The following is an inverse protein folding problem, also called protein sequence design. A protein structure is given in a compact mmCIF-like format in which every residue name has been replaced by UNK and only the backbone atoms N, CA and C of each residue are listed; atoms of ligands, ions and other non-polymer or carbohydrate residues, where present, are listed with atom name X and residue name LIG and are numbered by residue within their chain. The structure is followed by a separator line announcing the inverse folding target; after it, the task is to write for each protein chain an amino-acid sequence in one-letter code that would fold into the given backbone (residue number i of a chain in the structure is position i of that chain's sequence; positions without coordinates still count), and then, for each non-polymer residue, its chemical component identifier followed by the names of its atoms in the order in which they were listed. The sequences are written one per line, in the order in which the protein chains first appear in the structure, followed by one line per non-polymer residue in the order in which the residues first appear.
data_IF_745705672018
#
_entry.id   IF_745705672018
#
_cell.length_a   1.000
_cell.length_b   1.000
_cell.length_c   1.000
_cell.angle_alpha   90.00
_cell.angle_beta   90.00
_cell.angle_gamma   90.00
#
_symmetry.space_group_name_H-M   'P 1'
#
loop_
_entity.id
_entity.type
_entity.pdbx_description
1 polymer ?
#
# COMPACT_ATOMS: atom_id res chain seq x y z
N UNK A 1 0.62 -32.86 -28.01
CA UNK A 1 0.14 -32.04 -29.37
C UNK A 1 0.56 -30.80 -29.26
N UNK A 2 1.15 -30.31 -30.70
CA UNK A 2 2.28 -29.51 -31.20
C UNK A 2 1.59 -27.88 -31.03
N UNK A 3 2.41 -27.51 -30.59
CA UNK A 3 1.73 -25.97 -31.16
C UNK A 3 2.51 -24.76 -31.96
N UNK A 4 1.79 -25.61 -32.88
CA UNK A 4 2.17 -25.05 -34.49
C UNK A 4 1.21 -24.38 -35.07
N UNK A 5 0.12 -23.89 -34.37
CA UNK A 5 -1.02 -23.72 -35.31
C UNK A 5 -1.67 -21.91 -35.25
N UNK A 6 -1.22 -21.20 -34.43
CA UNK A 6 -1.47 -20.20 -33.96
C UNK A 6 -0.99 -19.23 -34.94
N UNK A 7 0.17 -19.61 -35.22
CA UNK A 7 0.93 -18.15 -36.20
C UNK A 7 0.57 -17.76 -37.66
N UNK A 8 -0.47 -18.36 -38.29
CA UNK A 8 -0.75 -18.56 -40.03
C UNK A 8 -1.85 -17.57 -40.22
N UNK A 9 -2.35 -16.43 -38.91
CA UNK A 9 -3.49 -15.64 -39.48
C UNK A 9 -3.11 -14.83 -39.66
N UNK A 10 -2.07 -14.08 -39.12
CA UNK A 10 -1.64 -12.51 -39.05
C UNK A 10 -0.94 -12.33 -40.20
N UNK A 11 -0.30 -12.92 -40.87
CA UNK A 11 0.48 -12.43 -41.83
C UNK A 11 -0.18 -12.35 -43.55
N UNK A 12 -1.84 -12.27 -43.55
CA UNK A 12 -2.26 -12.04 -44.99
C UNK A 12 -3.24 -10.79 -45.33
N UNK A 13 -3.08 -9.76 -44.61
CA UNK A 13 -3.39 -8.46 -44.25
C UNK A 13 -2.37 -7.14 -44.68
N UNK A 14 -1.21 -7.50 -45.37
CA UNK A 14 -0.61 -6.35 -45.98
C UNK A 14 0.07 -6.47 -46.65
N UNK A 15 -0.36 -7.16 -48.06
CA UNK A 15 0.47 -7.17 -49.01
C UNK A 15 -0.80 -6.85 -50.39
N UNK A 16 -1.36 -6.01 -50.50
CA UNK A 16 -2.29 -5.08 -52.33
C UNK A 16 -2.60 -3.97 -51.96
N UNK A 17 -1.73 -3.51 -53.33
CA UNK A 17 -2.82 -2.29 -53.71
C UNK A 17 -2.13 -0.71 -54.06
N UNK A 18 -0.92 -0.46 -54.67
CA UNK A 18 -0.74 0.32 -55.24
C UNK A 18 -1.09 0.19 -56.75
N UNK A 19 -2.19 1.44 -57.21
CA UNK A 19 -1.92 1.66 -58.99
C UNK A 19 -2.96 2.12 -59.33
N UNK A 20 -3.44 3.87 -59.78
CA UNK A 20 -4.14 4.63 -60.25
C UNK A 20 -5.71 4.64 -60.31
N UNK A 21 -5.37 5.98 -60.22
CA UNK A 21 -6.70 6.57 -61.55
C UNK A 21 -8.30 6.63 -61.68
N UNK A 22 -8.97 7.63 -61.14
CA UNK A 22 -10.28 7.52 -62.35
C UNK A 22 -11.54 8.07 -61.51
N UNK A 23 -12.18 9.19 -61.50
CA UNK A 23 -13.37 9.23 -61.22
C UNK A 23 -14.26 9.37 -60.39
N UNK A 24 -15.00 10.48 -60.39
CA UNK A 24 -15.89 10.91 -59.29
C UNK A 24 -17.71 9.70 -59.57
N UNK A 25 -17.80 9.17 -58.93
CA UNK A 25 -19.42 8.64 -58.68
C UNK A 25 -20.12 8.54 -57.58
N UNK A 26 -20.92 9.25 -57.32
CA UNK A 26 -21.89 9.56 -56.08
C UNK A 26 -22.61 7.95 -55.52
N UNK A 27 -22.45 7.50 -54.84
CA UNK A 27 -23.33 6.77 -53.94
C UNK A 27 -23.72 7.06 -53.11
N UNK A 28 -24.90 7.46 -53.26
CA UNK A 28 -26.62 7.68 -51.89
C UNK A 28 -26.76 6.40 -51.38
N UNK A 29 -26.44 6.44 -50.09
CA UNK A 29 -27.14 5.22 -49.33
C UNK A 29 -28.42 5.34 -48.91
N UNK A 30 -29.15 4.37 -48.47
CA UNK A 30 -30.74 4.39 -48.17
C UNK A 30 -30.48 4.37 -47.04
N UNK A 31 -31.80 5.61 -46.35
CA UNK A 31 -31.90 5.86 -45.19
C UNK A 31 -33.01 4.51 -44.68
N UNK A 32 -32.07 3.60 -44.06
CA UNK A 32 -33.14 2.86 -43.14
C UNK A 32 -33.78 3.55 -41.84
N UNK A 33 -35.02 4.01 -41.65
CA UNK A 33 -36.31 3.98 -40.94
C UNK A 33 -35.81 2.48 -39.75
N UNK A 34 -35.40 2.81 -38.58
CA UNK A 34 -35.63 2.12 -37.48
C UNK A 34 -36.54 2.58 -36.24
N UNK A 35 -37.72 2.19 -36.07
CA UNK A 35 -38.49 2.85 -35.00
C UNK A 35 -38.31 2.26 -33.82
N UNK A 36 -38.32 2.72 -32.70
CA UNK A 36 -38.16 2.75 -31.30
C UNK A 36 -39.63 1.47 -30.77
N UNK A 37 -39.29 0.58 -30.73
CA UNK A 37 -40.04 -0.65 -29.68
C UNK A 37 -39.60 -0.24 -28.51
N UNK A 38 -41.19 0.21 -27.21
CA UNK A 38 -40.63 0.65 -26.19
C UNK A 38 -40.47 -0.40 -25.87
N UNK A 39 -39.97 -1.52 -24.90
CA UNK A 39 -40.11 -2.17 -23.85
C UNK A 39 -40.43 -1.87 -22.43
N UNK A 40 -41.12 -2.09 -21.53
CA UNK A 40 -41.51 -1.25 -20.28
C UNK A 40 -41.44 -2.81 -20.05
N UNK A 41 -40.26 -2.52 -19.25
CA UNK A 41 -39.64 -3.74 -18.08
C UNK A 41 -40.54 -3.44 -16.56
N UNK A 42 -41.15 -3.83 -15.77
CA UNK A 42 -41.56 -3.45 -14.59
C UNK A 42 -40.73 -3.78 -13.98
N UNK A 43 -39.94 -3.24 -13.05
CA UNK A 43 -39.72 -3.35 -11.54
C UNK A 43 -40.36 -3.93 -10.66
N UNK A 44 -40.40 -5.30 -10.55
CA UNK A 44 -41.05 -6.06 -9.59
C UNK A 44 -40.46 -5.78 -8.32
N UNK A 45 -40.87 -4.91 -7.22
CA UNK A 45 -40.30 -4.74 -5.65
C UNK A 45 -41.17 -5.69 -5.23
N UNK A 46 -40.24 -6.80 -4.68
CA UNK A 46 -40.01 -8.00 -3.97
C UNK A 46 -40.05 -7.53 -2.51
N UNK A 47 -41.01 -7.38 -2.21
CA UNK A 47 -41.71 -7.10 -0.71
C UNK A 47 -41.56 -8.26 0.57
N UNK A 48 -40.95 -8.77 0.99
CA UNK A 48 -40.85 -9.43 2.05
C UNK A 48 -41.44 -9.04 3.67
N UNK A 49 -42.55 -9.91 3.63
CA UNK A 49 -43.50 -9.38 4.41
C UNK A 49 -43.00 -10.27 5.76
N UNK A 50 -42.54 -10.13 6.55
CA UNK A 50 -42.44 -10.61 8.27
C UNK A 50 -44.01 -10.53 8.37
N UNK A 51 -44.29 -11.95 9.04
CA UNK A 51 -45.94 -12.48 9.67
C UNK A 51 -44.81 -13.20 10.76
N UNK A 52 -45.23 -12.22 11.69
CA UNK A 52 -45.70 -12.45 13.40
C UNK A 52 -46.77 -13.58 13.53
N UNK A 53 -45.91 -14.78 13.96
CA UNK A 53 -47.19 -15.75 14.51
C UNK A 53 -47.22 -16.08 15.99
N UNK A 54 -47.83 -15.63 17.13
CA UNK A 54 -47.61 -15.92 17.64
C UNK A 54 -48.65 -17.16 18.07
N UNK A 55 -48.07 -18.12 19.23
CA UNK A 55 -49.10 -19.25 19.67
C UNK A 55 -48.32 -20.52 19.55
N UNK A 56 -48.61 -21.49 20.71
CA UNK A 56 -48.30 -22.80 20.65
C UNK A 56 -47.53 -23.24 21.86
N UNK A 57 -47.95 -22.90 23.38
CA UNK A 57 -47.23 -23.80 24.37
C UNK A 57 -47.78 -25.33 24.23
N UNK A 58 -46.42 -26.15 24.18
CA UNK A 58 -46.94 -27.30 24.66
C UNK A 58 -45.78 -27.90 25.65
N UNK A 59 -46.34 -28.30 26.62
CA UNK A 59 -45.43 -28.86 27.54
C UNK A 59 -45.43 -30.80 27.38
N UNK A 60 -43.75 -30.80 27.37
CA UNK A 60 -44.00 -32.61 27.29
C UNK A 60 -42.84 -32.42 27.98
N UNK A 61 -42.70 -33.05 29.48
CA UNK A 61 -41.42 -33.35 30.05
C UNK A 61 -40.75 -35.11 29.97
N UNK A 62 -39.48 -34.85 30.23
CA UNK A 62 -39.15 -36.36 30.94
C UNK A 62 -38.29 -37.24 29.35
N UNK A 63 -37.38 -37.24 29.37
CA UNK A 63 -36.16 -38.49 29.97
C UNK A 63 -34.97 -37.78 30.22
N UNK A 64 -34.21 -37.43 31.36
CA UNK A 64 -33.13 -37.35 31.37
C UNK A 64 -32.23 -38.75 31.17
N UNK A 65 -31.18 -38.46 30.26
CA UNK A 65 -30.11 -39.24 30.17
C UNK A 65 -28.60 -38.33 30.15
N UNK A 66 -27.88 -38.68 30.88
CA UNK A 66 -26.49 -38.14 31.18
C UNK A 66 -25.49 -39.10 30.00
N UNK A 67 -26.03 -38.86 28.31
CA UNK A 67 -24.64 -39.39 27.77
C UNK A 67 -23.42 -38.39 28.42
N UNK A 68 -22.46 -38.96 28.98
CA UNK A 68 -21.49 -38.45 29.04
C UNK A 68 -20.41 -38.96 28.23
N UNK A 69 -20.40 -38.34 27.09
CA UNK A 69 -19.04 -37.71 26.20
C UNK A 69 -18.10 -37.67 27.10
N UNK A 70 -17.39 -38.49 27.27
CA UNK A 70 -15.96 -38.31 27.87
C UNK A 70 -15.29 -37.78 26.40
N UNK A 71 -15.15 -36.72 26.54
CA UNK A 71 -13.92 -35.93 25.52
C UNK A 71 -12.49 -36.89 26.70
N UNK A 72 -11.78 -38.02 26.26
CA UNK A 72 -10.79 -38.41 26.46
C UNK A 72 -9.73 -37.17 26.29
N UNK A 73 -9.67 -36.14 26.68
CA UNK A 73 -8.19 -35.39 26.96
C UNK A 73 -7.18 -36.41 27.24
N UNK A 74 -6.14 -37.24 26.61
CA UNK A 74 -4.97 -37.58 26.78
C UNK A 74 -4.71 -36.80 27.70
N UNK A 75 -4.72 -36.25 28.83
CA UNK A 75 -3.92 -35.78 30.20
C UNK A 75 -2.28 -36.31 29.86
N UNK A 76 -1.51 -36.11 28.93
CA UNK A 76 -0.08 -36.49 28.49
C UNK A 76 0.67 -35.75 30.03
N UNK A 77 1.40 -36.90 30.51
CA UNK A 77 2.30 -36.37 31.80
C UNK A 77 3.11 -35.10 31.34
N UNK A 78 2.58 -33.91 31.80
CA UNK A 78 3.61 -32.86 31.38
C UNK A 78 5.16 -33.07 32.90
N UNK A 79 4.96 -34.35 33.33
CA UNK A 79 5.79 -34.42 34.62
C UNK A 79 6.86 -34.67 34.00
N UNK A 80 8.58 -34.06 34.79
CA UNK A 80 9.79 -34.52 34.57
C UNK A 80 9.92 -36.07 34.92
N UNK A 81 10.40 -37.17 34.34
CA UNK A 81 10.53 -38.11 34.46
C UNK A 81 12.03 -38.36 35.16
N UNK A 82 12.25 -38.57 36.53
CA UNK A 82 13.42 -38.67 37.40
C UNK A 82 14.06 -40.28 36.84
N UNK A 83 15.36 -40.35 36.72
CA UNK A 83 16.09 -41.31 36.13
C UNK A 83 16.95 -41.33 37.02
N UNK A 84 16.93 -42.10 38.46
CA UNK A 84 17.94 -42.62 39.68
C UNK A 84 19.21 -42.83 38.98
N UNK A 85 20.40 -42.27 39.06
CA UNK A 85 21.77 -42.73 38.79
C UNK A 85 22.85 -42.47 39.54
N UNK A 86 23.61 -43.29 40.03
CA UNK A 86 24.41 -43.25 40.94
C UNK A 86 25.60 -42.55 40.07
N UNK A 87 26.93 -41.43 40.53
CA UNK A 87 28.04 -41.26 40.03
C UNK A 87 29.25 -42.46 39.15
N UNK A 88 28.81 -43.61 39.93
CA UNK A 88 29.95 -44.95 39.04
C UNK A 88 28.86 -45.51 37.87
N UNK A 89 27.68 -45.05 38.17
CA UNK A 89 26.85 -45.42 36.91
C UNK A 89 27.23 -44.78 35.60
N UNK A 90 26.69 -43.35 35.80
CA UNK A 90 27.26 -42.16 35.26
C UNK A 90 28.85 -42.46 34.55
N UNK A 91 29.60 -42.41 34.97
CA UNK A 91 30.69 -42.51 34.77
C UNK A 91 31.26 -43.83 34.00
N UNK A 92 30.53 -44.54 34.24
CA UNK A 92 30.55 -45.86 33.61
C UNK A 92 29.86 -45.94 32.29
N UNK A 93 28.51 -45.13 31.90
CA UNK A 93 27.74 -44.88 30.89
C UNK A 93 28.62 -43.72 30.06
N UNK A 94 29.75 -43.24 30.19
CA UNK A 94 30.51 -42.21 29.52
C UNK A 94 29.42 -40.79 29.56
N UNK A 95 28.30 -40.58 30.84
CA UNK A 95 27.76 -39.50 30.31
C UNK A 95 28.39 -38.26 30.65
N UNK A 96 28.25 -36.97 30.09
CA UNK A 96 28.96 -36.05 30.05
C UNK A 96 27.92 -34.92 29.71
N UNK A 97 27.97 -33.73 30.59
CA UNK A 97 26.87 -32.49 30.62
C UNK A 97 27.38 -31.36 30.25
N UNK A 98 26.70 -30.16 29.72
CA UNK A 98 27.37 -29.17 29.18
C UNK A 98 25.71 -27.99 29.78
N UNK A 99 26.71 -26.74 30.08
CA UNK A 99 25.89 -26.23 30.71
C UNK A 99 24.83 -25.29 29.34
N UNK A 100 23.16 -24.87 29.90
CA UNK A 100 22.51 -24.44 29.35
C UNK A 100 22.63 -22.79 28.99
N UNK A 101 22.83 -22.44 27.85
CA UNK A 101 22.49 -21.00 27.41
C UNK A 101 21.03 -20.50 26.85
N UNK A 102 21.13 -19.60 28.28
CA UNK A 102 20.31 -18.77 27.21
C UNK A 102 19.91 -17.85 26.67
N UNK A 103 19.37 -18.25 25.23
CA UNK A 103 18.74 -17.69 24.21
C UNK A 103 18.15 -16.69 23.86
N UNK A 104 18.10 -15.04 24.15
CA UNK A 104 17.69 -14.45 23.66
C UNK A 104 16.72 -14.85 22.26
N UNK A 105 15.94 -15.14 22.92
CA UNK A 105 14.36 -15.77 21.53
C UNK A 105 13.75 -14.79 20.53
N UNK A 106 14.80 -14.23 19.94
CA UNK A 106 14.60 -13.15 18.67
C UNK A 106 14.74 -14.16 17.25
N UNK A 107 13.55 -14.49 17.02
CA UNK A 107 13.70 -15.44 15.97
C UNK A 107 13.90 -13.85 14.53
N UNK A 108 14.82 -14.63 13.82
CA UNK A 108 14.78 -13.82 12.65
C UNK A 108 14.24 -14.37 11.22
N UNK A 109 13.55 -13.48 11.00
CA UNK A 109 12.54 -14.13 9.55
C UNK A 109 12.62 -13.12 7.85
N UNK A 110 13.64 -13.73 7.37
CA UNK A 110 14.13 -13.20 6.84
C UNK A 110 12.79 -12.93 4.92
N UNK A 111 12.53 -12.04 4.54
CA UNK A 111 11.31 -12.29 3.61
C UNK A 111 12.14 -11.26 2.45
N UNK A 112 11.68 -11.38 1.07
CA UNK A 112 11.55 -10.79 -0.30
C UNK A 112 10.79 -9.28 0.16
N UNK A 113 11.55 -8.31 -0.28
CA UNK A 113 10.86 -7.14 -0.62
C UNK A 113 11.33 -6.13 -1.35
N UNK A 114 10.14 -5.33 -1.47
CA UNK A 114 10.48 -4.32 -2.77
C UNK A 114 10.06 -2.76 -1.69
N UNK A 115 11.07 -1.99 -2.18
CA UNK A 115 11.30 -0.58 -1.68
C UNK A 115 10.39 0.50 -2.85
N UNK A 116 9.52 0.66 -1.64
CA UNK A 116 8.22 1.91 -2.59
C UNK A 116 7.86 3.55 -1.90
N UNK A 117 8.33 4.07 -2.61
CA UNK A 117 7.46 5.87 -2.23
C UNK A 117 5.92 5.41 -1.74
N UNK A 118 5.87 6.19 -0.04
CA UNK A 118 4.66 5.96 0.08
C UNK A 118 3.39 7.10 -0.39
N UNK A 119 2.47 6.73 -0.88
CA UNK A 119 1.36 7.58 -1.61
C UNK A 119 1.19 8.46 -1.05
N UNK A 120 0.95 9.24 0.28
CA UNK A 120 1.10 10.66 0.09
C UNK A 120 1.92 11.12 -0.10
N UNK A 121 3.41 10.63 -0.32
CA UNK A 121 4.53 11.26 -0.77
C UNK A 121 5.00 11.58 -2.05
N UNK A 122 3.67 11.32 -2.89
CA UNK A 122 4.00 11.06 -4.51
C UNK A 122 3.02 12.01 -4.49
N UNK A 123 3.28 12.80 -5.61
CA UNK A 123 2.85 13.81 -6.56
C UNK A 123 2.96 14.07 -7.98
N UNK A 124 1.63 13.82 -8.93
CA UNK A 124 1.99 13.99 -10.43
C UNK A 124 1.44 15.28 -10.70
N UNK A 125 2.48 15.74 -10.99
CA UNK A 125 2.20 16.86 -12.22
C UNK A 125 1.85 17.07 -13.54
N UNK A 126 0.36 17.86 -13.41
CA UNK A 126 -0.34 17.41 -14.88
C UNK A 126 -0.13 18.82 -15.25
N UNK A 127 -0.70 18.90 -16.91
CA UNK A 127 -0.69 19.77 -17.71
C UNK A 127 -2.07 20.67 -16.93
N UNK A 128 -1.66 22.29 -16.96
CA UNK A 128 -2.98 22.73 -16.26
C UNK A 128 -4.47 23.09 -17.41
N UNK A 129 -3.70 23.28 -18.85
CA UNK A 129 -4.55 23.14 -20.23
C UNK A 129 -3.71 22.39 -21.13
N UNK A 130 -4.60 22.15 -22.40
CA UNK A 130 -3.89 21.82 -23.72
C UNK A 130 -3.19 22.68 -24.12
N UNK A 131 -2.04 21.86 -24.40
CA UNK A 131 -1.01 22.77 -25.11
C UNK A 131 0.37 22.30 -25.44
N UNK A 132 1.58 23.14 -26.06
CA UNK A 132 2.92 22.25 -26.63
C UNK A 132 3.58 22.82 -25.22
N UNK A 133 4.33 21.74 -25.03
CA UNK A 133 5.60 21.39 -24.35
C UNK A 133 6.40 22.15 -25.04
N UNK A 134 6.84 23.98 -24.48
CA UNK A 134 7.99 24.65 -24.58
C UNK A 134 9.22 24.07 -24.14
N UNK A 135 9.15 24.06 -23.04
CA UNK A 135 10.83 23.39 -22.35
C UNK A 135 10.56 23.01 -21.23
N UNK A 136 11.52 22.44 -21.14
CA UNK A 136 11.33 21.81 -19.72
C UNK A 136 12.64 22.08 -18.92
N UNK A 137 12.26 22.50 -17.53
CA UNK A 137 13.47 23.25 -16.62
C UNK A 137 14.00 22.45 -15.80
N UNK A 138 13.93 21.46 -15.53
CA UNK A 138 14.53 20.30 -14.75
C UNK A 138 14.64 18.86 -15.54
N UNK A 139 14.76 18.44 -14.91
CA UNK A 139 15.72 16.76 -15.50
C UNK A 139 15.10 15.55 -14.41
N UNK A 140 14.82 14.94 -14.79
CA UNK A 140 14.68 13.17 -14.09
C UNK A 140 16.26 12.95 -13.15
N UNK A 141 15.47 12.72 -11.56
CA UNK A 141 16.48 12.68 -10.60
C UNK A 141 17.00 14.00 -10.30
N UNK A 142 16.32 14.78 -10.53
CA UNK A 142 16.84 16.22 -9.89
C UNK A 142 16.38 16.99 -8.59
N UNK A 143 16.72 17.34 -7.50
CA UNK A 143 15.67 17.76 -6.43
C UNK A 143 14.88 19.03 -6.94
N UNK A 144 13.98 19.37 -6.05
CA UNK A 144 12.75 20.56 -6.59
C UNK A 144 12.82 21.17 -5.58
N UNK A 145 12.32 22.26 -5.20
CA UNK A 145 11.25 22.85 -4.32
C UNK A 145 10.23 23.28 -4.18
N UNK A 146 9.55 23.50 -3.54
CA UNK A 146 8.01 23.44 -3.60
C UNK A 146 7.98 25.50 -4.34
N UNK A 147 7.07 25.52 -5.43
CA UNK A 147 6.89 26.51 -6.14
C UNK A 147 8.12 26.21 -6.88
N UNK A 148 9.00 26.04 -7.20
CA UNK A 148 10.02 25.88 -8.15
C UNK A 148 9.33 25.70 -9.72
N UNK A 149 9.59 26.86 -10.67
CA UNK A 149 9.48 26.53 -11.85
C UNK A 149 9.89 25.40 -12.74
N UNK A 150 8.99 24.44 -12.94
CA UNK A 150 9.46 22.96 -14.00
C UNK A 150 9.11 22.99 -15.00
N UNK A 151 8.32 23.46 -15.86
CA UNK A 151 8.13 23.51 -17.16
C UNK A 151 7.67 25.10 -18.05
N UNK A 152 7.37 24.59 -19.29
CA UNK A 152 6.64 26.02 -19.57
C UNK A 152 5.78 25.66 -20.86
N UNK A 153 4.52 25.59 -20.39
CA UNK A 153 3.52 25.14 -21.61
C UNK A 153 2.66 26.10 -22.61
N UNK A 154 3.04 26.47 -23.71
CA UNK A 154 2.66 27.19 -24.54
C UNK A 154 0.61 26.78 -24.74
N UNK A 155 -0.33 27.54 -24.18
CA UNK A 155 -1.43 26.90 -24.61
C UNK A 155 -2.45 27.88 -25.21
N UNK A 156 -3.14 27.92 -26.51
CA UNK A 156 -3.75 28.53 -26.90
C UNK A 156 -5.63 28.89 -26.17
N UNK A 157 -5.66 27.53 -25.20
CA UNK A 157 -6.64 27.78 -24.43
C UNK A 157 -6.53 28.84 -23.30
N UNK A 158 -5.34 29.16 -22.54
CA UNK A 158 -4.90 30.19 -21.75
C UNK A 158 -5.19 31.86 -22.49
N UNK A 159 -4.71 31.47 -23.69
CA UNK A 159 -4.55 32.78 -24.49
C UNK A 159 -6.07 33.49 -24.46
N UNK A 160 -6.89 32.24 -24.51
CA UNK A 160 -8.65 32.53 -24.93
C UNK A 160 -9.24 32.78 -23.38
N UNK A 161 -8.49 32.30 -22.51
CA UNK A 161 -8.62 32.48 -20.97
C UNK A 161 -8.83 34.10 -20.97
N UNK A 162 -7.50 34.67 -21.19
CA UNK A 162 -6.80 35.99 -21.12
C UNK A 162 -7.83 36.86 -21.57
N UNK A 163 -8.22 36.22 -22.94
CA UNK A 163 -9.07 37.39 -23.65
C UNK A 163 -10.15 37.39 -23.32
N UNK A 164 -10.88 36.35 -22.77
CA UNK A 164 -11.93 36.71 -22.07
C UNK A 164 -11.75 37.56 -20.44
N UNK A 165 -11.11 37.23 -20.13
CA UNK A 165 -11.04 38.15 -18.70
C UNK A 165 -10.84 39.40 -19.26
N UNK A 166 -9.77 39.78 -20.19
CA UNK A 166 -9.72 41.32 -20.40
C UNK A 166 -10.83 41.65 -21.09
N UNK A 167 -11.87 41.24 -21.28
CA UNK A 167 -13.38 41.89 -22.08
C UNK A 167 -14.21 41.80 -20.69
N UNK A 168 -14.10 40.70 -19.97
CA UNK A 168 -14.54 41.15 -18.91
C UNK A 168 -14.39 42.34 -18.00
N UNK A 169 -13.30 42.58 -17.62
CA UNK A 169 -12.60 43.75 -17.32
C UNK A 169 -13.07 44.87 -17.54
N UNK A 170 -13.36 44.97 -18.97
CA UNK A 170 -13.48 46.06 -19.86
C UNK A 170 -15.10 46.64 -19.54
N UNK A 171 -15.93 45.47 -19.60
CA UNK A 171 -17.43 45.57 -19.43
C UNK A 171 -17.45 45.69 -17.67
N UNK A 172 -16.61 45.75 -16.60
CA UNK A 172 -16.98 45.88 -15.69
C UNK A 172 -16.82 47.00 -15.12
N UNK A 173 -15.72 47.53 -15.94
CA UNK A 173 -15.17 49.71 -15.74
C UNK A 173 -16.46 49.88 -15.98
N UNK A 174 -16.72 49.87 -17.70
CA UNK A 174 -17.83 50.52 -17.72
C UNK A 174 -18.84 50.19 -17.06
N UNK A 175 -19.48 49.16 -16.47
CA UNK A 175 -20.71 49.13 -15.34
C UNK A 175 -20.47 50.10 -14.33
N UNK A 176 -19.26 49.97 -14.05
CA UNK A 176 -19.07 50.71 -12.41
C UNK A 176 -19.14 52.42 -12.77
N UNK A 177 -18.71 52.54 -14.57
CA UNK A 177 -18.87 54.22 -14.52
C UNK A 177 -20.37 54.66 -14.86
N UNK A 178 -21.15 53.86 -14.97
CA UNK A 178 -22.54 53.77 -15.42
C UNK A 178 -23.43 53.87 -14.69
N UNK A 179 -23.00 52.91 -13.36
CA UNK A 179 -23.07 53.42 -12.04
C UNK A 179 -23.05 54.42 -11.07
N UNK A 180 -21.92 54.66 -11.18
CA UNK A 180 -20.98 55.73 -10.79
C UNK A 180 -22.36 57.44 -11.06
N UNK A 181 -22.19 57.40 -12.78
CA UNK A 181 -23.08 58.40 -13.28
C UNK A 181 -24.75 58.54 -12.72
N UNK A 182 -25.26 57.14 -12.93
CA UNK A 182 -26.75 56.85 -12.38
C UNK A 182 -26.75 57.03 -11.00
N UNK A 183 -26.03 57.23 -9.97
CA UNK A 183 -25.91 57.28 -8.36
C UNK A 183 -26.23 59.19 -8.03
N UNK A 184 -24.91 60.06 -8.83
CA UNK A 184 -24.85 61.56 -8.92
C UNK A 184 -25.91 61.95 -9.57
N UNK A 185 -26.74 61.45 -10.95
CA UNK A 185 -27.69 61.35 -11.16
C UNK A 185 -29.22 61.45 -10.41
N UNK A 186 -29.30 60.36 -9.86
CA UNK A 186 -29.99 60.44 -8.72
C UNK A 186 -30.42 61.13 -7.24
N UNK A 187 -29.22 61.59 -6.97
CA UNK A 187 -29.05 62.30 -5.69
C UNK A 187 -29.53 63.46 -6.42
N UNK A 188 -28.83 63.84 -7.14
CA UNK A 188 -29.71 65.05 -8.16
C UNK A 188 -30.88 65.14 -8.47
N UNK A 189 -31.64 64.50 -8.12
CA UNK A 189 -33.27 63.71 -8.30
C UNK A 189 -33.65 63.60 -10.03
N UNK A 190 -32.49 63.84 -10.88
CA UNK A 190 -32.40 63.97 -12.28
C UNK A 190 -33.00 62.57 -12.89
N UNK A 191 -32.81 61.14 -12.00
CA UNK A 191 -33.63 60.10 -12.61
C UNK A 191 -34.34 59.42 -11.46
N UNK A 192 -35.19 58.27 -12.14
CA UNK A 192 -35.80 57.55 -11.11
C UNK A 192 -35.17 56.67 -10.58
N UNK A 193 -35.34 56.04 -9.87
CA UNK A 193 -34.76 55.16 -8.43
C UNK A 193 -34.72 53.71 -9.38
N UNK A 194 -35.65 53.39 -10.42
CA UNK A 194 -35.57 52.17 -11.21
C UNK A 194 -34.68 52.19 -12.24
N UNK A 195 -33.65 53.58 -12.63
CA UNK A 195 -32.63 53.58 -13.42
C UNK A 195 -31.13 53.20 -12.70
N UNK A 196 -31.32 54.32 -11.46
CA UNK A 196 -30.54 53.42 -10.36
C UNK A 196 -30.34 51.81 -10.26
N UNK A 197 -31.49 51.14 -10.09
CA UNK A 197 -31.68 49.95 -9.79
C UNK A 197 -31.15 49.24 -10.80
N UNK A 198 -30.67 49.42 -12.45
CA UNK A 198 -30.93 48.49 -13.08
C UNK A 198 -28.95 48.34 -13.68
N UNK A 199 -28.90 50.24 -13.07
CA UNK A 199 -27.45 50.20 -13.27
C UNK A 199 -26.99 49.41 -11.93
N UNK A 200 -27.43 49.76 -10.81
CA UNK A 200 -27.03 48.22 -9.85
C UNK A 200 -26.93 47.03 -10.17
N UNK A 201 -27.64 46.84 -10.58
CA UNK A 201 -27.75 45.22 -11.24
C UNK A 201 -26.61 44.68 -12.22
N UNK A 202 -26.67 45.82 -12.95
CA UNK A 202 -25.11 45.64 -14.49
C UNK A 202 -24.03 45.50 -14.03
N UNK A 203 -23.78 46.50 -12.63
CA UNK A 203 -22.42 46.61 -12.39
C UNK A 203 -22.26 45.43 -11.63
N UNK A 204 -23.17 44.73 -10.92
CA UNK A 204 -23.03 43.89 -9.64
C UNK A 204 -22.89 42.32 -10.84
N UNK A 205 -23.80 42.30 -11.66
CA UNK A 205 -23.51 40.96 -13.03
C UNK A 205 -22.06 41.21 -13.56
N UNK A 206 -21.29 42.82 -13.72
CA UNK A 206 -20.46 42.74 -14.62
C UNK A 206 -19.23 42.08 -13.86
N UNK A 207 -19.35 42.76 -12.21
CA UNK A 207 -18.45 42.19 -11.56
C UNK A 207 -18.15 40.80 -11.31
N UNK A 208 -19.43 39.87 -11.18
CA UNK A 208 -19.38 38.49 -11.29
C UNK A 208 -18.74 37.64 -12.43
N UNK A 209 -18.96 38.42 -13.06
CA UNK A 209 -18.46 37.78 -14.75
C UNK A 209 -17.04 38.24 -14.62
N UNK A 210 -16.20 39.14 -14.17
CA UNK A 210 -14.87 39.22 -14.00
C UNK A 210 -14.43 38.31 -12.95
N UNK A 211 -15.01 38.27 -11.77
CA UNK A 211 -14.59 37.25 -10.98
C UNK A 211 -14.65 35.68 -11.34
N UNK A 212 -15.72 35.08 -11.94
CA UNK A 212 -15.60 34.03 -12.81
C UNK A 212 -14.44 33.84 -13.40
N UNK A 213 -13.98 34.79 -14.38
CA UNK A 213 -13.04 34.76 -15.49
C UNK A 213 -11.57 35.14 -15.03
N UNK A 214 -11.42 35.89 -13.69
CA UNK A 214 -10.37 35.69 -12.83
C UNK A 214 -10.26 34.13 -12.04
N UNK A 215 -11.46 33.53 -11.86
CA UNK A 215 -11.21 31.85 -11.04
C UNK A 215 -10.67 31.16 -11.73
N UNK A 216 -11.03 31.16 -13.60
CA UNK A 216 -10.84 30.35 -14.72
C UNK A 216 -9.02 30.50 -14.76
N UNK A 217 -8.55 32.06 -14.77
CA UNK A 217 -7.11 31.76 -15.12
C UNK A 217 -6.06 31.35 -13.94
N UNK A 218 -6.61 31.19 -12.29
CA UNK A 218 -6.62 30.53 -11.01
C UNK A 218 -6.57 29.25 -11.84
N UNK A 219 -7.18 28.61 -11.92
CA UNK A 219 -7.51 27.40 -12.33
C UNK A 219 -6.45 26.68 -13.04
N UNK A 220 -5.93 27.95 -14.15
CA UNK A 220 -5.16 27.17 -15.16
C UNK A 220 -3.51 27.90 -14.49
N UNK A 221 -3.68 27.99 -13.24
CA UNK A 221 -2.15 27.70 -12.52
C UNK A 221 -1.58 28.93 -13.10
N UNK A 222 -2.44 30.61 -13.51
CA UNK A 222 -1.72 31.83 -13.29
C UNK A 222 -1.76 32.16 -12.05
N UNK A 223 -0.54 32.86 -11.42
CA UNK A 223 -0.04 33.41 -10.56
C UNK A 223 -0.87 34.31 -10.48
N UNK A 224 -1.05 35.09 -8.62
CA UNK A 224 -2.42 36.45 -9.06
C UNK A 224 -1.24 37.38 -9.14
N UNK A 225 0.18 37.44 -8.88
CA UNK A 225 0.92 38.43 -9.44
C UNK A 225 0.96 38.59 -11.16
N UNK A 226 0.70 37.45 -11.99
CA UNK A 226 0.30 37.15 -13.76
C UNK A 226 -0.92 37.82 -14.16
N UNK A 227 -2.21 37.80 -13.16
CA UNK A 227 -3.65 38.11 -13.28
C UNK A 227 -2.98 39.61 -13.25
N UNK A 228 -2.30 39.86 -12.13
CA UNK A 228 -2.27 41.17 -11.63
C UNK A 228 -1.50 42.19 -12.93
N UNK A 229 -0.51 41.55 -13.53
CA UNK A 229 0.58 41.90 -14.37
C UNK A 229 -0.32 42.08 -15.81
N UNK A 230 -1.37 40.74 -15.83
CA UNK A 230 -2.71 41.05 -17.59
C UNK A 230 -3.53 42.32 -17.15
N UNK A 231 -3.59 42.33 -15.74
CA UNK A 231 -4.95 43.81 -15.70
C UNK A 231 -4.20 44.82 -15.88
N UNK A 232 -2.95 45.04 -15.36
CA UNK A 232 -2.75 46.71 -15.41
C UNK A 232 -1.73 46.68 -17.35
N UNK A 233 -1.30 45.63 -17.70
CA UNK A 233 -0.41 45.86 -19.09
C UNK A 233 -1.06 45.62 -19.80
N UNK A 234 -2.32 45.29 -20.18
CA UNK A 234 -3.35 44.56 -21.15
C UNK A 234 -2.27 43.40 -21.91
N UNK A 235 -1.16 42.81 -21.87
CA UNK A 235 -0.76 42.27 -22.66
C UNK A 235 -0.87 40.65 -22.31
N UNK A 236 -1.10 39.35 -23.31
CA UNK A 236 -1.31 38.34 -23.26
C UNK A 236 0.21 37.64 -23.65
N UNK A 237 -0.37 37.04 -22.63
CA UNK A 237 1.25 36.00 -22.87
C UNK A 237 0.88 34.34 -23.31
N UNK A 238 1.50 33.80 -24.38
CA UNK A 238 1.02 32.72 -24.52
C UNK A 238 1.32 31.29 -23.86
N UNK A 239 2.37 31.80 -22.56
CA UNK A 239 3.34 30.32 -22.22
C UNK A 239 2.68 30.38 -20.53
N UNK A 240 2.11 29.35 -20.04
CA UNK A 240 2.13 29.20 -18.58
C UNK A 240 3.39 28.48 -17.95
N UNK A 241 3.86 29.08 -16.90
CA UNK A 241 4.61 27.97 -16.13
C UNK A 241 4.34 27.10 -15.09
N UNK A 242 4.55 25.55 -15.30
CA UNK A 242 3.75 25.39 -14.22
C UNK A 242 5.17 24.55 -13.08
N UNK A 243 4.36 24.75 -11.94
CA UNK A 243 5.65 25.02 -10.67
C UNK A 243 5.45 23.58 -10.12
N UNK A 244 6.43 23.25 -9.19
CA UNK A 244 6.41 22.16 -8.51
C UNK A 244 5.91 22.17 -7.28
N UNK A 245 4.32 21.42 -7.01
CA UNK A 245 3.57 21.44 -5.68
C UNK A 245 4.17 21.32 -4.14
N UNK A 246 5.35 20.31 -4.33
CA UNK A 246 5.82 20.16 -3.14
C UNK A 246 7.48 20.06 -3.73
N UNK A 247 8.14 20.25 -2.35
CA UNK A 247 9.75 19.69 -2.13
C UNK A 247 10.05 18.33 -2.43
N UNK A 248 10.96 17.90 -3.07
CA UNK A 248 11.42 16.29 -3.40
C UNK A 248 12.16 16.03 -4.44
N UNK A 249 11.97 15.28 -5.50
CA UNK A 249 12.93 14.44 -6.29
C UNK A 249 12.04 14.23 -7.45
N UNK A 250 12.54 14.62 -8.86
CA UNK A 250 11.75 14.82 -9.87
C UNK A 250 11.53 12.63 -10.08
N UNK A 251 10.58 11.92 -9.99
CA UNK A 251 10.66 10.75 -10.05
C UNK A 251 10.87 10.00 -11.35
N UNK A 252 9.63 10.93 -12.08
CA UNK A 252 9.20 10.45 -13.71
C UNK A 252 9.56 11.88 -14.49
N UNK A 253 9.46 11.93 -15.36
CA UNK A 253 9.39 12.82 -16.64
C UNK A 253 8.49 11.88 -17.67
N UNK A 254 7.21 12.29 -18.11
CA UNK A 254 6.30 11.64 -18.67
C UNK A 254 6.39 12.06 -20.24
N UNK A 255 6.52 13.51 -20.69
CA UNK A 255 6.74 14.24 -21.81
C UNK A 255 8.09 14.83 -21.83
N UNK A 256 7.99 15.30 -23.72
CA UNK A 256 9.50 15.80 -23.79
C UNK A 256 8.57 17.50 -24.67
N UNK A 257 10.07 18.26 -24.42
CA UNK A 257 10.39 19.44 -25.46
C UNK A 257 9.68 19.40 -26.33
N UNK A 258 8.79 20.13 -26.84
CA UNK A 258 7.79 19.99 -28.65
C UNK A 258 6.12 18.72 -28.82
N UNK A 259 5.95 18.22 -27.17
CA UNK A 259 5.26 17.39 -27.57
C UNK A 259 3.82 18.15 -27.07
N UNK A 260 2.79 17.92 -27.92
CA UNK A 260 1.76 18.13 -27.68
C UNK A 260 0.91 17.39 -26.17
N UNK A 261 0.27 18.02 -25.27
CA UNK A 261 -0.22 17.76 -23.73
C UNK A 261 -1.40 17.94 -23.85
N UNK A 262 -2.62 17.44 -23.82
CA UNK A 262 -3.99 17.35 -23.21
C UNK A 262 -4.17 17.93 -21.53
N UNK A 263 -4.76 18.64 -21.25
CA UNK A 263 -5.28 19.48 -20.23
C UNK A 263 -5.16 17.55 -19.48
N UNK A 264 -4.79 17.97 -17.71
CA UNK A 264 -4.86 16.83 -16.76
C UNK A 264 -3.54 16.06 -17.65
N UNK A 265 -3.02 16.08 -18.78
CA UNK A 265 -1.74 14.93 -18.35
C UNK A 265 -0.97 15.25 -17.17
N UNK A 266 0.05 13.70 -17.53
CA UNK A 266 0.72 13.99 -16.38
C UNK A 266 2.40 14.42 -17.65
N UNK A 267 2.92 14.97 -16.37
CA UNK A 267 4.08 15.99 -17.03
C UNK A 267 5.06 15.43 -16.32
N UNK A 268 5.19 15.49 -14.84
CA UNK A 268 6.19 15.09 -13.91
C UNK A 268 5.39 14.35 -13.11
N UNK A 269 6.47 13.28 -12.31
CA UNK A 269 6.08 12.36 -10.93
C UNK A 269 7.12 12.79 -10.22
N UNK A 270 6.83 13.77 -8.78
CA UNK A 270 7.83 14.50 -8.07
C UNK A 270 7.09 13.54 -6.63
N UNK A 271 8.36 13.27 -5.97
CA UNK A 271 8.18 12.54 -4.46
C UNK A 271 9.39 12.75 -3.65
N UNK A 272 8.94 12.92 -2.37
CA UNK A 272 9.55 13.33 -1.16
C UNK A 272 10.36 11.39 -0.93
N UNK A 273 11.61 11.34 -0.53
CA UNK A 273 12.34 10.24 -0.80
C UNK A 273 12.40 10.03 0.51
N UNK A 274 11.58 10.50 1.62
CA UNK A 274 12.39 10.45 2.72
C UNK A 274 10.55 10.47 4.04
N UNK A 275 10.51 9.87 4.31
CA UNK A 275 10.85 8.57 4.81
C UNK A 275 10.49 7.31 3.83
N UNK A 276 10.83 5.92 2.94
CA UNK A 276 10.38 5.11 2.30
C UNK A 276 9.82 4.27 2.95
N UNK A 277 8.77 3.51 2.35
CA UNK A 277 8.27 2.26 2.54
C UNK A 277 8.98 0.64 2.26
N UNK A 278 8.88 0.05 2.71
CA UNK A 278 9.10 -1.49 1.93
C UNK A 278 8.28 -2.54 2.06
N UNK A 279 7.53 -2.96 0.68
CA UNK A 279 6.54 -3.84 0.75
C UNK A 279 7.07 -5.14 0.63
N UNK A 280 6.47 -5.67 2.13
CA UNK A 280 6.97 -7.19 2.43
C UNK A 280 6.32 -8.26 1.65
N UNK A 281 6.83 -9.05 1.00
CA UNK A 281 6.02 -10.09 0.56
C UNK A 281 5.84 -11.48 1.78
N UNK A 282 4.53 -11.74 2.37
CA UNK A 282 4.25 -12.60 3.31
C UNK A 282 3.99 -13.71 2.98
N UNK A 283 4.17 -15.04 3.14
CA UNK A 283 3.31 -16.16 2.73
C UNK A 283 2.57 -16.04 3.78
N UNK A 284 1.13 -16.75 3.03
CA UNK A 284 0.23 -17.03 4.08
C UNK A 284 0.33 -18.08 5.34
N UNK A 285 0.87 -18.67 5.43
CA UNK A 285 1.52 -19.98 6.66
C UNK A 285 2.27 -18.55 7.71
N UNK A 286 2.64 -17.77 7.06
CA UNK A 286 3.86 -17.22 8.26
C UNK A 286 3.02 -15.42 8.79
N UNK A 287 1.77 -15.13 8.14
CA UNK A 287 0.64 -13.76 8.87
C UNK A 287 0.44 -14.12 10.22
N UNK A 288 0.22 -15.14 10.94
CA UNK A 288 -0.23 -14.89 11.91
C UNK A 288 0.37 -14.78 13.09
N UNK A 289 2.21 -14.97 12.73
CA UNK A 289 3.36 -14.82 13.64
C UNK A 289 3.89 -13.13 13.17
N UNK A 290 3.55 -12.35 12.39
CA UNK A 290 4.09 -11.19 11.90
C UNK A 290 2.86 -9.56 12.41
N UNK A 291 3.21 -8.88 12.85
CA UNK A 291 2.66 -8.15 13.87
C UNK A 291 3.34 -6.61 13.36
N UNK A 292 2.22 -5.78 13.35
CA UNK A 292 2.24 -4.16 13.45
C UNK A 292 3.19 -4.05 14.43
N UNK A 293 4.04 -2.95 14.38
CA UNK A 293 4.87 -2.30 15.31
C UNK A 293 6.70 -3.09 15.57
N UNK A 294 6.83 -4.54 15.06
CA UNK A 294 7.94 -4.75 14.93
C UNK A 294 8.85 -4.49 14.15
N UNK A 295 10.10 -4.48 14.43
CA UNK A 295 11.42 -3.93 14.17
C UNK A 295 11.82 -4.81 12.58
N UNK A 296 12.15 -4.64 11.66
CA UNK A 296 12.58 -4.95 10.48
C UNK A 296 14.20 -4.29 9.81
N UNK A 297 14.92 -4.75 9.43
CA UNK A 297 16.02 -4.88 9.28
C UNK A 297 16.17 -5.30 7.45
N UNK A 298 17.08 -4.16 7.02
CA UNK A 298 17.81 -4.72 5.47
C UNK A 298 19.28 -4.55 5.95
N UNK A 299 19.93 -5.78 6.18
CA UNK A 299 21.52 -6.02 6.41
C UNK A 299 22.36 -5.24 5.21
N UNK A 300 22.08 -5.64 4.58
CA UNK A 300 22.82 -4.97 2.82
C UNK A 300 22.83 -3.80 3.16
N UNK A 301 21.87 -2.85 3.72
CA UNK A 301 21.83 -1.32 3.29
C UNK A 301 22.16 -0.32 5.17
N UNK A 302 22.35 -1.59 5.43
CA UNK A 302 22.48 -0.82 7.86
C UNK A 302 21.20 -0.39 7.78
N UNK A 303 19.91 -0.42 7.37
CA UNK A 303 19.34 0.31 7.47
C UNK A 303 17.70 -0.28 8.13
N UNK A 304 17.27 0.37 9.36
CA UNK A 304 15.94 -0.24 10.37
C UNK A 304 14.83 0.16 10.04
N UNK A 305 14.35 -0.34 10.41
CA UNK A 305 12.39 0.18 10.20
C UNK A 305 11.82 -0.14 10.71
N UNK A 306 10.49 -0.02 10.79
CA UNK A 306 8.96 -0.82 11.59
C UNK A 306 8.32 -0.92 10.79
N UNK A 307 7.46 -2.41 10.93
CA UNK A 307 6.22 -2.76 10.17
C UNK A 307 4.81 -1.99 10.55
N UNK A 308 4.40 -0.88 9.92
CA UNK A 308 3.17 -0.45 10.34
C UNK A 308 2.03 -0.62 9.92
N UNK A 309 1.98 -1.95 9.03
CA UNK A 309 1.07 -2.19 8.37
C UNK A 309 0.67 -3.72 7.51
N UNK A 310 0.06 -4.71 7.90
CA UNK A 310 -0.12 -6.18 7.58
C UNK A 310 -1.22 -5.96 6.71
N UNK A 311 -1.07 -6.45 5.75
CA UNK A 311 -2.36 -6.89 4.52
C UNK A 311 -3.18 -7.52 5.19
N UNK A 312 -4.30 -7.62 4.83
CA UNK A 312 -5.65 -8.97 5.10
C UNK A 312 -6.15 -9.55 3.83
N UNK A 313 -5.37 -8.94 2.70
CA UNK A 313 -5.65 -9.55 1.45
C UNK A 313 -4.60 -10.46 0.82
N UNK A 314 -4.99 -11.93 1.17
CA UNK A 314 -4.07 -12.71 0.03
C UNK A 314 -4.28 -12.55 -1.44
N UNK A 315 -2.62 -12.65 -2.19
CA UNK A 315 -3.12 -12.58 -3.31
C UNK A 315 -2.48 -14.11 -4.11
N UNK A 316 -3.86 -14.39 -4.33
CA UNK A 316 -3.80 -16.05 -4.87
C UNK A 316 -2.73 -16.60 -5.44
N UNK A 317 -2.58 -15.98 -6.34
CA UNK A 317 -1.10 -16.45 -7.38
C UNK A 317 -0.42 -16.56 -6.79
N UNK A 318 0.73 -15.88 -5.85
CA UNK A 318 1.91 -15.94 -4.47
C UNK A 318 0.83 -16.63 -3.16
N UNK A 319 0.10 -16.93 -3.28
CA UNK A 319 -0.25 -17.25 -1.78
C UNK A 319 0.60 -16.15 -0.33
N UNK A 320 0.71 -15.05 -0.95
CA UNK A 320 0.84 -14.11 0.04
C UNK A 320 0.19 -12.47 0.11
N UNK A 321 0.68 -12.01 1.67
CA UNK A 321 0.12 -10.70 1.68
C UNK A 321 1.18 -10.04 1.98
N UNK A 322 0.86 -8.39 1.86
CA UNK A 322 1.79 -7.39 1.65
C UNK A 322 1.74 -7.07 3.19
N UNK A 323 3.13 -6.87 3.90
CA UNK A 323 3.21 -6.06 5.08
C UNK A 323 3.56 -5.07 4.34
N UNK A 324 4.08 -3.90 5.30
CA UNK A 324 4.40 -2.58 4.74
C UNK A 324 4.97 -2.07 6.05
N UNK A 325 6.56 -1.96 5.76
CA UNK A 325 7.26 -1.40 6.61
C UNK A 325 7.98 -0.15 6.40
N UNK A 326 7.98 1.08 7.29
CA UNK A 326 8.47 1.89 7.27
C UNK A 326 9.71 2.45 7.69
N UNK A 327 10.73 2.68 6.47
CA UNK A 327 11.88 2.75 6.82
C UNK A 327 12.75 4.60 6.92
N UNK A 328 13.57 4.46 7.29
CA UNK A 328 14.85 6.07 7.09
C UNK A 328 15.37 5.68 6.67
N UNK A 329 15.82 5.94 5.24
CA UNK A 329 16.85 6.14 4.36
C UNK A 329 18.08 6.68 4.77
N UNK A 330 18.98 6.44 5.39
CA UNK A 330 20.15 7.33 5.70
C UNK A 330 20.72 7.85 4.34
N UNK A 331 20.70 8.78 4.24
CA UNK A 331 21.50 9.77 3.00
C UNK A 331 21.61 8.92 1.70
N UNK A 332 20.46 8.17 0.90
CA UNK A 332 20.49 7.62 -0.54
C UNK A 332 20.98 6.39 -0.57
N UNK A 333 20.96 5.67 0.79
CA UNK A 333 21.45 4.04 0.31
C UNK A 333 20.70 3.19 -0.40
N UNK A 334 19.25 3.72 -0.12
CA UNK A 334 18.16 2.76 -0.43
C UNK A 334 17.42 3.36 -1.58
N UNK A 335 16.52 3.40 -2.75
CA UNK A 335 15.94 3.68 -3.68
C UNK A 335 15.02 3.17 -3.76
N UNK A 336 13.47 3.75 -4.42
CA UNK A 336 12.46 3.09 -4.72
C UNK A 336 12.90 2.10 -6.08
N UNK A 337 11.77 1.14 -5.67
CA UNK A 337 12.21 0.14 -7.03
C UNK A 337 13.29 -0.97 -6.49
N UNK A 338 13.56 -0.35 -5.63
CA UNK A 338 15.11 -1.39 -5.02
C UNK A 338 14.18 -3.20 -4.60
N UNK A 339 14.50 -4.45 -5.20
CA UNK A 339 14.31 -5.59 -4.42
C UNK A 339 15.11 -5.81 -3.60
N UNK A 340 14.94 -5.72 -1.93
CA UNK A 340 15.17 -6.22 -1.14
C UNK A 340 15.24 -7.38 -0.25
N UNK A 341 16.30 -7.96 0.42
CA UNK A 341 15.49 -8.62 1.82
C UNK A 341 15.60 -8.09 2.76
N UNK A 342 14.60 -8.77 3.78
CA UNK A 342 14.23 -7.74 4.97
C UNK A 342 13.85 -8.70 5.63
N UNK A 343 14.76 -8.44 6.75
CA UNK A 343 14.82 -9.41 8.03
C UNK A 343 13.87 -8.53 9.23
N UNK A 344 12.87 -9.40 9.76
CA UNK A 344 12.41 -9.31 10.78
C UNK A 344 12.53 -9.95 12.11
N UNK A 345 12.37 -8.91 13.08
CA UNK A 345 12.70 -9.50 14.30
C UNK A 345 11.58 -9.94 15.02
N UNK A 346 11.09 -11.31 15.14
CA UNK A 346 9.95 -11.57 15.69
C UNK A 346 10.02 -11.56 17.07
N UNK A 347 9.18 -10.84 18.23
CA UNK A 347 8.96 -10.80 19.39
C UNK A 347 8.50 -12.08 19.59
N UNK A 348 8.91 -13.01 19.86
CA UNK A 348 8.47 -14.52 20.55
C UNK A 348 7.23 -14.29 21.83
N UNK A 349 6.70 -14.53 21.75
CA UNK A 349 5.69 -15.06 23.00
C UNK A 349 6.26 -15.54 23.90
N UNK A 350 5.53 -15.22 25.02
CA UNK A 350 6.32 -15.51 26.89
C UNK A 350 6.77 -16.77 26.75
N UNK A 351 7.95 -17.05 27.13
CA UNK A 351 8.83 -18.30 27.52
C UNK A 351 10.33 -18.47 26.73
N UNK A 352 10.96 -18.59 28.09
CA UNK A 352 12.40 -18.78 28.03
C UNK A 352 13.32 -19.58 26.92
N UNK A 353 13.81 -19.46 26.16
CA UNK A 353 14.25 -20.07 24.81
C UNK A 353 15.74 -20.21 25.58
N UNK A 354 16.37 -22.00 25.33
CA UNK A 354 17.51 -22.14 26.05
C UNK A 354 17.80 -22.59 24.13
N UNK A 355 19.36 -22.50 23.99
CA UNK A 355 20.24 -22.84 23.51
C UNK A 355 21.27 -24.24 23.78
N UNK A 356 20.84 -25.52 23.15
CA UNK A 356 21.31 -26.93 23.60
C UNK A 356 22.04 -27.25 22.72
N UNK A 357 23.15 -28.11 22.76
CA UNK A 357 23.45 -28.68 22.10
C UNK A 357 22.93 -29.83 21.01
N UNK A 358 22.96 -30.11 20.01
CA UNK A 358 22.12 -30.83 18.82
C UNK A 358 21.80 -32.52 19.74
N UNK A 359 22.90 -33.01 19.88
CA UNK A 359 23.25 -34.34 21.03
C UNK A 359 22.43 -34.29 22.01
N UNK A 360 22.32 -33.51 22.56
CA UNK A 360 21.59 -33.42 24.03
C UNK A 360 20.00 -33.15 23.84
N UNK A 361 19.34 -33.55 22.56
CA UNK A 361 17.97 -33.47 22.17
C UNK A 361 17.62 -34.91 21.66
N UNK A 362 16.58 -35.38 21.96
CA UNK A 362 16.45 -36.82 21.93
C UNK A 362 15.10 -36.82 21.36
N UNK A 363 14.77 -37.95 20.85
CA UNK A 363 13.47 -37.50 20.01
C UNK A 363 12.18 -39.56 20.49
N UNK A 364 11.96 -39.33 21.66
CA UNK A 364 10.97 -40.60 22.23
C UNK A 364 9.34 -40.26 21.87
N UNK A 365 8.71 -41.43 21.16
CA UNK A 365 7.24 -41.36 20.94
C UNK A 365 7.12 -39.73 20.49
N UNK A 366 7.29 -39.74 19.31
CA UNK A 366 6.88 -38.29 18.87
C UNK A 366 7.08 -36.95 19.88
N UNK A 367 7.94 -36.59 20.84
CA UNK A 367 8.37 -35.82 21.52
C UNK A 367 10.30 -35.70 21.42
N UNK A 368 10.27 -34.37 21.82
CA UNK A 368 11.39 -34.10 22.18
C UNK A 368 11.61 -33.72 23.62
N UNK A 369 13.10 -34.63 24.24
CA UNK A 369 13.50 -34.79 25.33
C UNK A 369 14.85 -34.02 25.86
N UNK A 370 15.16 -33.17 27.00
CA UNK A 370 16.05 -33.43 27.22
C UNK A 370 16.61 -33.86 28.90
N UNK A 371 17.81 -34.25 28.87
CA UNK A 371 17.90 -34.91 30.29
C UNK A 371 19.10 -33.91 30.94
N UNK A 372 18.30 -33.29 32.33
CA UNK A 372 18.92 -32.69 32.93
C UNK A 372 19.37 -33.50 34.18
N UNK A 373 20.47 -32.70 34.86
CA UNK A 373 21.49 -32.94 35.98
C UNK A 373 20.82 -32.68 37.32
N UNK A 374 20.57 -33.61 38.41
CA UNK A 374 19.76 -33.38 39.42
C UNK A 374 20.99 -33.68 40.51
N UNK A 375 20.76 -33.72 41.40
CA UNK A 375 21.10 -34.39 43.12
C UNK A 375 21.06 -36.16 42.67
N UNK A 376 20.17 -36.61 42.14
CA UNK A 376 19.67 -37.99 42.25
C UNK A 376 19.89 -38.53 41.45
N UNK A 377 20.78 -37.97 40.15
CA UNK A 377 20.90 -38.45 38.63
C UNK A 377 20.31 -37.70 37.96
N UNK A 378 19.68 -37.69 37.03
CA UNK A 378 18.97 -37.35 35.56
C UNK A 378 18.02 -37.31 35.67
N UNK A 379 17.37 -35.84 35.31
CA UNK A 379 16.03 -35.58 35.16
C UNK A 379 15.17 -35.31 33.59
N UNK A 380 14.41 -36.60 32.66
CA UNK A 380 13.87 -36.24 31.66
C UNK A 380 12.92 -35.35 31.56
N UNK A 381 13.09 -34.36 31.14
CA UNK A 381 12.18 -33.21 30.85
C UNK A 381 11.85 -33.19 29.36
N UNK A 382 10.45 -33.15 28.91
CA UNK A 382 9.83 -33.19 27.72
C UNK A 382 9.85 -31.83 26.87
N UNK A 383 10.25 -31.11 25.90
CA UNK A 383 10.89 -29.67 25.60
C UNK A 383 10.27 -29.73 24.08
N UNK A 384 9.92 -28.50 23.83
CA UNK A 384 9.39 -28.16 22.22
C UNK A 384 10.71 -27.95 22.05
N UNK A 385 10.95 -28.48 20.68
CA UNK A 385 11.93 -27.55 19.52
C UNK A 385 11.03 -26.44 18.70
N UNK A 386 11.84 -25.38 19.37
CA UNK A 386 11.74 -23.98 18.12
C UNK A 386 12.57 -23.86 17.20
N UNK A 387 13.41 -24.05 16.96
CA UNK A 387 14.62 -23.95 15.90
C UNK A 387 15.41 -24.75 15.79
N UNK A 388 16.40 -25.47 14.70
CA UNK A 388 17.82 -26.37 14.41
C UNK A 388 18.62 -25.20 13.74
N UNK A 389 19.75 -24.90 14.46
CA UNK A 389 20.65 -24.78 13.58
C UNK A 389 21.95 -25.63 13.62
N UNK A 390 23.17 -25.64 12.81
CA UNK A 390 24.32 -26.44 12.96
C UNK A 390 24.69 -26.56 14.34
N UNK A 391 24.89 -27.85 14.76
CA UNK A 391 25.18 -28.27 16.03
C UNK A 391 24.43 -27.83 17.62
N UNK A 392 23.38 -27.00 17.06
CA UNK A 392 22.88 -26.22 18.43
C UNK A 392 21.05 -26.44 18.21
N UNK A 393 20.71 -26.84 18.84
CA UNK A 393 18.88 -26.50 19.25
C UNK A 393 18.96 -25.67 19.92
N UNK A 394 17.73 -24.62 19.46
CA UNK A 394 17.04 -23.95 20.63
C UNK A 394 15.37 -24.46 21.12
N UNK A 395 15.03 -24.76 22.36
CA UNK A 395 14.31 -25.28 22.74
C UNK A 395 13.61 -24.45 23.81
N UNK A 396 12.37 -24.44 23.85
CA UNK A 396 11.78 -23.75 24.83
C UNK A 396 11.12 -24.62 26.18
N UNK A 397 11.75 -24.27 27.43
CA UNK A 397 11.21 -24.71 28.54
C UNK A 397 11.47 -23.95 29.21
N UNK A 398 10.97 -24.40 30.77
CA UNK A 398 11.31 -23.53 31.65
C UNK A 398 13.09 -24.13 32.46
N UNK A 399 13.93 -23.42 32.24
CA UNK A 399 15.58 -23.85 32.34
C UNK A 399 16.35 -22.87 33.28
N UNK A 400 17.23 -22.68 34.42
CA UNK A 400 17.91 -22.29 35.09
C UNK A 400 19.00 -22.36 34.67
N UNK A 401 20.10 -21.29 34.49
CA UNK A 401 20.91 -20.76 33.48
C UNK A 401 22.26 -21.59 34.39
N UNK A 402 22.05 -22.18 35.75
CA UNK A 402 22.92 -23.51 36.34
C UNK A 402 22.62 -24.07 35.65
N UNK A 403 21.42 -25.12 35.06
CA UNK A 403 21.51 -26.27 35.02
C UNK A 403 22.06 -26.64 33.78
N UNK A 404 22.24 -28.07 34.14
CA UNK A 404 23.29 -29.27 33.04
C UNK A 404 22.27 -30.14 32.16
N UNK A 405 22.73 -29.88 30.75
CA UNK A 405 21.92 -30.86 30.16
C UNK A 405 23.24 -31.84 29.72
N UNK A 406 22.91 -33.36 29.27
CA UNK A 406 23.56 -34.43 29.11
C UNK A 406 23.85 -34.17 27.82
N UNK A 407 25.42 -34.19 27.25
CA UNK A 407 25.48 -34.26 25.52
C UNK A 407 25.90 -35.68 25.19
N UNK A 408 26.58 -36.42 26.04
CA UNK A 408 27.20 -37.41 25.75
C UNK A 408 26.48 -38.70 26.63
N UNK A 409 26.33 -39.75 26.41
CA UNK A 409 25.83 -41.08 26.89
C UNK A 409 24.09 -41.38 26.75
N UNK A 410 23.63 -40.50 26.09
CA UNK A 410 22.57 -39.94 26.08
C UNK A 410 21.48 -41.16 25.89
N UNK A 411 21.95 -42.39 24.73
CA UNK A 411 21.66 -44.14 24.71
C UNK A 411 21.10 -44.52 26.05
N UNK A 412 22.24 -44.47 27.19
CA UNK A 412 21.70 -45.16 28.21
C UNK A 412 20.54 -44.36 28.78
N UNK A 413 20.50 -42.59 29.18
CA UNK A 413 19.27 -42.17 29.52
C UNK A 413 18.19 -42.59 28.73
N UNK A 414 18.21 -42.20 27.28
CA UNK A 414 17.01 -43.46 26.81
C UNK A 414 16.48 -44.41 27.00
N UNK A 415 17.30 -45.40 27.20
CA UNK A 415 17.37 -46.86 28.00
C UNK A 415 16.08 -46.71 28.97
N UNK A 416 16.88 -46.27 30.14
CA UNK A 416 16.10 -46.07 31.23
C UNK A 416 14.65 -45.46 31.15
N UNK A 417 14.76 -43.99 30.05
CA UNK A 417 13.32 -43.66 30.28
C UNK A 417 12.04 -44.72 29.22
N UNK A 418 12.78 -45.15 28.25
CA UNK A 418 12.06 -46.38 27.91
C UNK A 418 11.83 -47.49 28.70
N UNK A 419 12.13 -47.55 29.71
CA UNK A 419 12.40 -48.75 30.68
C UNK A 419 10.79 -48.25 31.64
N UNK A 420 11.17 -46.60 31.99
CA UNK A 420 9.86 -45.95 33.03
C UNK A 420 8.69 -46.07 32.48
N UNK A 421 8.94 -45.92 31.18
CA UNK A 421 7.49 -45.83 30.14
C UNK A 421 6.96 -46.90 29.91
N UNK A 422 7.20 -47.97 30.72
CA UNK A 422 6.29 -49.50 30.77
C UNK A 422 5.83 -49.52 32.21
N UNK A 423 6.22 -48.97 33.11
CA UNK A 423 5.64 -49.32 33.97
C UNK A 423 4.60 -48.26 34.77
#
# INVERSE_FOLDING_TARGET
MNPASVLDCVARLLWAGSATGGSATSWRLPKRDIAPTRRHRRCQKVRIRWRAALGGVFVAALVAGPTAAGALAADAPNGDVVIPMDEREIRAAGIATTAVDKERGEIELSLPGTVVIPPQHLRVVAAPANGLVESMLIAADEPVKAGQPIARLRSPDLVEAQRQFLAALADEALAADRLRRSQMLFEARATPERELRVAQTESTNAKSRLDERQQILRLMELSDADIQTLRATRKIFPAVTVHAPISGTVVTRHVSPGERVAAAAPIFTIAELDPLWVNIQVPASRLATIKTGETVSLPAYGVEGRIIRVGRTVEPQTQSAIAVAEIDPKAGSVRPGLAVSVTIRLAQGAGPQWSVPAAAVVRHRDRAWVFLRSSEGFRARPVQVVAESPGRVSIRTELSPQDQVADRGILALLAELAAADKD
#
